data_IF_642418551420
#
_entry.id   IF_642418551420
#
_cell.length_a   1.000
_cell.length_b   1.000
_cell.length_c   1.000
_cell.angle_alpha   90.00
_cell.angle_beta   90.00
_cell.angle_gamma   90.00
#
_symmetry.space_group_name_H-M   'P 1'
#
loop_
_entity.id
_entity.type
_entity.pdbx_description
1 polymer ?
#
# COMPACT_ATOMS: atom_id res chain seq x y z
N UNK A 1 7.97 -8.53 -17.66
CA UNK A 1 7.57 -6.90 -18.11
C UNK A 1 8.42 -5.76 -16.85
N UNK A 2 9.46 -4.86 -17.12
CA UNK A 2 9.85 -4.30 -16.52
C UNK A 2 9.34 -2.62 -16.19
N UNK A 3 8.83 -2.56 -14.57
CA UNK A 3 8.29 -1.05 -14.20
C UNK A 3 9.33 -0.31 -15.11
N UNK A 4 8.88 0.87 -15.74
CA UNK A 4 9.37 2.28 -15.70
C UNK A 4 10.71 2.88 -14.52
N UNK A 5 11.44 3.18 -14.39
CA UNK A 5 11.77 4.28 -13.37
C UNK A 5 10.40 5.25 -12.89
N UNK A 6 9.49 5.74 -13.68
CA UNK A 6 8.97 6.61 -13.23
C UNK A 6 7.83 5.84 -12.48
N UNK A 7 7.24 4.43 -12.95
CA UNK A 7 6.29 3.76 -12.12
C UNK A 7 6.75 3.43 -10.88
N UNK A 8 7.96 3.19 -10.85
CA UNK A 8 8.57 2.89 -9.27
C UNK A 8 8.58 3.59 -8.51
N UNK A 9 8.78 5.32 -9.08
CA UNK A 9 9.07 6.32 -8.48
C UNK A 9 7.04 6.61 -7.73
N UNK A 10 6.45 6.25 -8.96
CA UNK A 10 5.02 6.56 -8.31
C UNK A 10 4.42 5.79 -7.30
N UNK A 11 4.98 4.48 -7.63
CA UNK A 11 4.63 3.22 -6.44
C UNK A 11 4.98 3.72 -5.17
N UNK A 12 6.32 3.81 -4.79
CA UNK A 12 6.76 4.88 -4.00
C UNK A 12 6.34 6.26 -3.34
N UNK A 13 5.67 7.07 -4.34
CA UNK A 13 4.92 8.04 -3.66
C UNK A 13 3.85 7.48 -2.81
N UNK A 14 2.76 6.62 -3.81
CA UNK A 14 1.71 5.91 -3.37
C UNK A 14 1.71 5.29 -1.99
N UNK A 15 2.60 4.92 -1.88
CA UNK A 15 3.23 4.35 -0.54
C UNK A 15 3.45 4.97 0.56
N UNK A 16 4.26 6.39 0.35
CA UNK A 16 4.68 7.43 1.33
C UNK A 16 3.14 8.33 1.60
N UNK A 17 2.44 7.94 0.61
CA UNK A 17 0.98 8.90 0.79
C UNK A 17 -0.11 7.99 2.08
N UNK A 18 0.40 6.40 1.71
CA UNK A 18 -0.45 5.50 2.61
C UNK A 18 0.07 5.01 4.26
N UNK A 19 1.44 5.48 4.27
CA UNK A 19 1.96 5.95 5.50
C UNK A 19 1.90 6.99 6.42
N UNK A 20 1.82 8.32 5.39
CA UNK A 20 1.15 9.35 5.77
C UNK A 20 0.16 9.76 6.84
N UNK A 21 -0.57 8.53 6.85
CA UNK A 21 -2.06 8.60 7.08
C UNK A 21 -2.10 7.67 8.77
N UNK A 22 -0.90 6.93 8.80
CA UNK A 22 -0.67 6.13 10.10
C UNK A 22 -1.06 6.89 11.10
N UNK A 23 -0.84 8.25 11.62
CA UNK A 23 -1.66 9.29 12.93
C UNK A 23 -3.16 8.89 12.61
N UNK A 24 -3.60 9.26 11.49
CA UNK A 24 -5.16 9.10 11.51
C UNK A 24 -5.96 8.14 11.87
N UNK A 25 -5.15 6.52 11.54
CA UNK A 25 -5.23 5.04 11.92
C UNK A 25 -5.06 4.90 13.13
N UNK A 26 -4.10 5.54 13.81
CA UNK A 26 -4.29 5.40 15.08
C UNK A 26 -5.16 6.07 15.84
N UNK A 27 -5.85 7.54 16.01
CA UNK A 27 -6.82 7.92 15.80
C UNK A 27 -8.35 7.37 16.05
N UNK A 28 -8.91 6.76 14.45
CA UNK A 28 -9.48 6.16 14.18
C UNK A 28 -9.73 4.84 15.07
N UNK A 29 -8.40 3.83 15.22
CA UNK A 29 -8.49 3.01 16.21
C UNK A 29 -9.22 3.27 17.58
N UNK A 30 -8.06 4.24 18.17
CA UNK A 30 -8.13 4.88 19.81
C UNK A 30 -10.00 5.23 19.72
N UNK A 31 -10.38 5.83 18.38
CA UNK A 31 -12.31 6.38 19.08
C UNK A 31 -12.57 5.03 19.01
N UNK A 32 -12.74 3.74 18.67
CA UNK A 32 -13.70 2.18 18.38
C UNK A 32 -13.33 1.53 19.78
N UNK A 33 -12.21 2.01 20.64
CA UNK A 33 -12.11 1.16 22.16
C UNK A 33 -13.00 0.91 23.31
N UNK A 34 -13.70 1.72 22.73
CA UNK A 34 -15.38 1.37 23.90
C UNK A 34 -16.14 0.45 23.34
N UNK A 35 -16.10 0.20 22.01
CA UNK A 35 -17.20 -0.92 21.31
C UNK A 35 -16.26 -2.15 20.93
N UNK A 36 -15.10 -2.52 20.22
CA UNK A 36 -14.06 -2.89 19.72
C UNK A 36 -12.96 -3.50 20.47
N UNK A 37 -12.46 -4.11 20.75
CA UNK A 37 -11.25 -4.43 21.47
C UNK A 37 -10.37 -4.92 20.18
N UNK A 38 -9.47 -3.91 20.39
CA UNK A 38 -8.27 -4.12 18.97
C UNK A 38 -7.04 -4.92 19.56
N UNK A 39 -6.71 -6.21 19.72
CA UNK A 39 -5.40 -6.97 20.04
C UNK A 39 -4.48 -6.21 19.98
N UNK A 40 -3.83 -6.17 18.90
CA UNK A 40 -2.55 -5.70 17.80
C UNK A 40 -3.25 -4.70 16.99
N UNK A 41 -3.16 -2.97 17.44
CA UNK A 41 -3.28 -2.05 17.26
C UNK A 41 -2.13 -1.87 16.09
N UNK A 42 -0.71 -2.21 16.24
CA UNK A 42 0.04 -1.81 15.48
C UNK A 42 0.00 -2.91 13.75
N UNK A 43 -0.51 -3.97 14.33
CA UNK A 43 -0.71 -4.84 13.14
C UNK A 43 -1.52 -5.03 12.35
N UNK A 44 -2.85 -4.32 12.88
CA UNK A 44 -4.12 -3.58 12.47
C UNK A 44 -3.82 -2.42 11.45
N UNK A 45 -3.18 -1.30 11.95
CA UNK A 45 -2.68 -0.18 11.54
C UNK A 45 -1.88 -0.47 10.05
N UNK A 46 -1.01 -1.70 10.02
CA UNK A 46 -0.21 -1.84 9.62
C UNK A 46 -1.20 -2.91 7.93
N UNK A 47 -2.00 -3.33 8.36
CA UNK A 47 -2.91 -3.80 7.47
C UNK A 47 -3.53 -2.76 6.90
N UNK A 48 -3.93 -1.54 7.38
CA UNK A 48 -4.68 -0.38 7.08
C UNK A 48 -3.75 0.47 6.02
N UNK A 49 -2.64 0.44 6.15
CA UNK A 49 -1.34 0.76 5.38
C UNK A 49 -1.60 -0.17 4.25
N UNK A 50 -1.12 -1.33 4.49
CA UNK A 50 -1.01 -2.09 3.38
C UNK A 50 -2.31 -1.65 2.18
N UNK A 51 -3.49 -2.29 3.08
CA UNK A 51 -4.79 -2.00 2.20
C UNK A 51 -4.67 -1.29 1.25
N UNK A 52 -4.94 0.40 1.96
CA UNK A 52 -4.64 1.31 0.91
C UNK A 52 -3.40 1.79 -0.24
N UNK A 53 -2.75 1.21 0.40
CA UNK A 53 -1.13 0.66 -0.59
C UNK A 53 -1.83 0.25 -1.76
N UNK A 54 -2.05 -0.89 -1.73
CA UNK A 54 -2.71 -1.97 -2.81
C UNK A 54 -3.62 -1.70 -3.65
N UNK A 55 -5.05 -0.73 -3.35
CA UNK A 55 -5.68 -0.74 -3.59
C UNK A 55 -4.92 0.85 -4.73
N UNK A 56 -4.48 1.55 -4.31
CA UNK A 56 -4.22 2.75 -4.75
C UNK A 56 -2.62 2.27 -5.79
N UNK A 57 -1.97 1.64 -5.80
CA UNK A 57 -0.85 1.13 -6.41
C UNK A 57 -1.87 0.18 -7.50
N UNK A 58 -2.68 -0.38 -7.01
CA UNK A 58 -3.25 -1.32 -7.89
C UNK A 58 -4.05 -0.62 -9.12
N UNK A 59 -4.67 0.30 -8.80
CA UNK A 59 -5.65 1.69 -9.67
C UNK A 59 -4.63 2.04 -10.40
N UNK A 60 -3.57 2.46 -10.22
CA UNK A 60 -2.42 3.30 -10.87
C UNK A 60 -1.96 2.58 -12.09
N UNK A 61 -1.49 1.16 -11.71
CA UNK A 61 -0.93 0.10 -12.35
C UNK A 61 -1.93 -0.55 -13.47
N UNK A 62 -3.65 -0.25 -13.22
CA UNK A 62 -4.43 -0.45 -13.88
C UNK A 62 -4.93 0.59 -14.99
N UNK A 63 -4.98 1.50 -14.54
CA UNK A 63 -4.78 2.31 -15.59
C UNK A 63 -3.43 2.63 -16.55
N UNK A 64 -2.13 2.32 -16.13
CA UNK A 64 -1.44 2.67 -16.91
C UNK A 64 -1.69 1.31 -18.33
N UNK A 65 -1.65 0.54 -17.36
CA UNK A 65 -2.27 -0.82 -18.48
C UNK A 65 -2.74 -0.58 -19.46
N UNK A 66 -4.27 0.53 -19.13
CA UNK A 66 -4.99 0.46 -20.24
C UNK A 66 -4.66 1.63 -21.38
N UNK A 67 -3.53 2.70 -20.66
CA UNK A 67 -3.47 3.80 -21.67
C UNK A 67 -2.09 3.26 -22.35
N UNK A 68 -1.68 2.13 -22.42
CA UNK A 68 -0.61 1.63 -23.06
C UNK A 68 -1.06 0.29 -23.91
N UNK A 69 -2.32 0.11 -23.84
CA UNK A 69 -3.12 -1.33 -24.64
C UNK A 69 -2.28 -2.38 -24.41
N UNK A 70 -1.91 -3.01 -22.97
CA UNK A 70 -1.67 -4.24 -22.79
C UNK A 70 -2.67 -4.98 -22.34
N UNK A 71 -2.12 -5.91 -22.77
CA UNK A 71 -3.68 -7.15 -22.72
C UNK A 71 -3.85 -7.10 -21.23
N UNK A 72 -5.10 -7.28 -21.09
CA UNK A 72 -6.11 -7.83 -19.84
C UNK A 72 -6.19 -9.24 -19.56
N UNK A 73 -4.84 -9.72 -19.32
CA UNK A 73 -4.58 -11.08 -19.00
C UNK A 73 -4.71 -11.26 -17.22
N UNK A 74 -4.68 -12.70 -17.00
CA UNK A 74 -4.28 -12.54 -15.55
C UNK A 74 -2.67 -12.85 -15.53
N UNK A 75 -1.96 -13.24 -15.82
CA UNK A 75 -0.71 -13.16 -16.39
C UNK A 75 0.00 -11.86 -16.03
N UNK A 76 -0.64 -10.76 -16.85
CA UNK A 76 0.11 -9.31 -16.98
C UNK A 76 -0.48 -8.72 -15.38
N UNK A 77 -1.92 -9.24 -14.86
CA UNK A 77 -2.29 -8.20 -13.85
C UNK A 77 -1.28 -8.96 -12.58
N UNK A 78 -0.96 -10.23 -12.77
CA UNK A 78 -0.14 -10.70 -11.56
C UNK A 78 1.31 -10.30 -11.56
N UNK A 79 1.86 -9.68 -12.86
CA UNK A 79 3.21 -9.45 -12.75
C UNK A 79 3.60 -7.73 -12.47
N UNK A 80 2.31 -6.99 -12.75
CA UNK A 80 1.98 -5.86 -11.85
C UNK A 80 1.67 -5.60 -10.57
N UNK A 81 0.76 -6.70 -9.95
CA UNK A 81 0.68 -6.68 -8.70
C UNK A 81 2.29 -7.06 -7.92
N UNK A 82 2.89 -7.99 -8.31
CA UNK A 82 4.58 -8.88 -7.96
C UNK A 82 5.01 -7.36 -7.91
N UNK A 83 5.17 -6.40 -9.09
CA UNK A 83 5.57 -5.72 -8.78
C UNK A 83 5.74 -4.31 -7.82
N UNK A 84 4.21 -3.96 -7.66
CA UNK A 84 3.61 -3.47 -6.75
C UNK A 84 3.78 -3.64 -5.68
N UNK A 85 3.98 -5.11 -5.17
CA UNK A 85 4.11 -6.17 -4.02
C UNK A 85 5.97 -5.79 -3.34
N UNK A 86 7.03 -5.51 -4.56
CA UNK A 86 8.10 -5.77 -4.62
C UNK A 86 8.11 -4.28 -3.45
N UNK A 87 7.87 -3.20 -4.43
CA UNK A 87 7.80 -2.07 -3.55
C UNK A 87 7.21 -1.57 -2.58
N UNK A 88 6.75 -2.61 -1.96
CA UNK A 88 5.93 -2.40 -0.54
C UNK A 88 6.81 -2.90 0.84
N UNK A 89 7.56 -4.38 0.09
CA UNK A 89 8.60 -5.07 0.80
C UNK A 89 9.73 -4.36 1.64
N UNK A 90 10.03 -3.76 -0.04
CA UNK A 90 11.68 -3.12 0.31
C UNK A 90 11.51 -1.52 1.51
N UNK A 91 10.11 -1.40 1.59
CA UNK A 91 9.75 -0.06 2.39
C UNK A 91 9.20 -0.98 3.89
N UNK A 92 8.70 -2.07 3.87
CA UNK A 92 8.17 -2.60 5.39
C UNK A 92 8.69 -2.44 6.74
N UNK A 93 10.13 -2.61 6.64
CA UNK A 93 10.55 -2.15 7.82
C UNK A 93 10.49 -0.54 8.46
N UNK A 94 10.50 0.12 7.50
CA UNK A 94 10.03 1.38 7.49
C UNK A 94 9.11 1.70 8.09
N UNK A 95 8.23 1.27 7.42
CA UNK A 95 6.62 1.38 7.57
C UNK A 95 5.95 0.92 8.80
N UNK A 96 6.81 -0.21 9.54
CA UNK A 96 7.04 -1.03 11.22
C UNK A 96 7.68 -0.04 11.80
N UNK A 97 8.53 0.58 11.87
CA UNK A 97 9.32 1.71 12.20
C UNK A 97 8.35 2.92 12.29
N UNK A 98 8.09 3.15 11.53
CA UNK A 98 6.52 4.72 11.82
C UNK A 98 5.99 4.00 12.56
N UNK A 99 5.28 2.71 12.66
CA UNK A 99 4.06 2.78 13.58
C UNK A 99 4.51 2.24 14.87
N UNK A 100 5.35 1.93 14.71
CA UNK A 100 5.88 1.48 16.28
C UNK A 100 6.56 3.26 17.16
N UNK A 101 7.07 4.03 16.17
CA UNK A 101 7.45 5.44 16.82
C UNK A 101 6.34 6.52 16.97
N UNK A 102 5.07 6.19 16.32
CA UNK A 102 4.04 7.01 16.60
C UNK A 102 3.18 7.28 17.70
#
# INVERSE_FOLDING_TARGET
>A
MGLEVEDKMELENLLKMAASQIPKYFNLINSTKERWEIKNMHECIFGMVFEKYIHDSGQYLTNKRIDENQPNSVENTMELFDAGIEIFNDHVLDIKRQIYEN
#
